data_IF_213713526306
#
_entry.id   IF_213713526306
#
_cell.length_a   1.000
_cell.length_b   1.000
_cell.length_c   1.000
_cell.angle_alpha   90.00
_cell.angle_beta   90.00
_cell.angle_gamma   90.00
#
_symmetry.space_group_name_H-M   'P 1'
#
loop_
_entity.id
_entity.type
_entity.pdbx_description
1 polymer ?
#
# COMPACT_ATOMS: atom_id res chain seq x y z
N UNK A 1 -70.57 8.49 7.12
CA UNK A 1 -70.05 7.24 7.45
C UNK A 1 -68.52 7.26 6.39
N UNK A 2 -67.49 6.77 7.17
CA UNK A 2 -66.02 6.28 6.47
C UNK A 2 -65.44 7.53 6.06
N UNK A 3 -64.53 7.30 5.92
CA UNK A 3 -63.01 8.04 5.90
C UNK A 3 -62.30 7.49 4.94
N UNK A 4 -61.35 8.73 4.12
CA UNK A 4 -60.15 8.61 3.85
C UNK A 4 -59.37 10.16 3.52
N UNK A 5 -58.47 10.56 3.85
CA UNK A 5 -56.93 10.09 4.47
C UNK A 5 -56.12 9.85 3.19
N UNK A 6 -55.01 10.33 3.08
CA UNK A 6 -53.47 10.03 2.62
C UNK A 6 -53.16 9.96 1.02
N UNK A 7 -52.25 10.17 0.52
CA UNK A 7 -51.21 10.73 1.01
C UNK A 7 -49.91 11.77 0.21
N UNK A 8 -49.55 12.77 0.98
CA UNK A 8 -48.44 13.23 0.35
C UNK A 8 -47.33 13.16 0.60
N UNK A 9 -46.65 13.17 -1.07
CA UNK A 9 -45.55 12.68 -1.45
C UNK A 9 -44.72 13.36 -1.03
N UNK A 10 -43.65 12.95 0.54
CA UNK A 10 -42.85 13.31 1.12
C UNK A 10 -41.53 12.67 -0.26
N UNK A 11 -40.74 13.68 -0.89
CA UNK A 11 -39.91 13.28 -1.44
C UNK A 11 -38.39 13.46 -0.52
N UNK A 12 -37.98 12.03 0.09
CA UNK A 12 -36.81 12.04 0.82
C UNK A 12 -35.49 12.87 -0.57
N UNK A 13 -35.38 13.83 -0.06
CA UNK A 13 -34.04 14.41 -0.44
C UNK A 13 -32.86 13.83 -0.28
N UNK A 14 -32.57 12.90 -0.71
CA UNK A 14 -31.06 12.16 -0.71
C UNK A 14 -30.53 13.77 -0.92
N UNK A 15 -29.78 14.47 0.37
CA UNK A 15 -28.23 14.95 -0.07
C UNK A 15 -27.70 14.38 -0.11
N UNK A 16 -26.80 14.07 -1.62
CA UNK A 16 -25.84 13.71 -1.90
C UNK A 16 -24.45 14.89 -1.37
N UNK A 17 -23.51 14.30 -0.68
CA UNK A 17 -22.45 14.50 0.13
C UNK A 17 -21.89 15.26 -0.95
N UNK A 18 -21.31 16.61 -0.90
CA UNK A 18 -20.57 17.20 -2.25
C UNK A 18 -19.36 16.39 -2.02
N UNK A 19 -18.21 16.29 -3.08
CA UNK A 19 -16.86 15.66 -2.62
C UNK A 19 -16.35 16.50 -1.31
N UNK A 20 -16.86 17.73 -1.33
CA UNK A 20 -15.92 18.43 -0.30
C UNK A 20 -16.55 17.87 1.39
N UNK A 21 -17.68 17.84 1.47
CA UNK A 21 -18.15 17.42 3.04
C UNK A 21 -17.22 16.14 2.69
N UNK A 22 -17.32 14.77 1.91
CA UNK A 22 -16.30 14.28 2.06
C UNK A 22 -14.61 14.51 2.68
N UNK A 23 -13.94 15.20 2.29
CA UNK A 23 -12.64 15.55 2.54
C UNK A 23 -12.49 16.09 4.11
N UNK A 24 -13.75 16.89 4.55
CA UNK A 24 -13.76 17.73 5.62
C UNK A 24 -13.77 15.79 7.03
N UNK A 25 -14.49 15.30 6.31
CA UNK A 25 -15.27 13.84 7.60
C UNK A 25 -13.71 12.48 7.50
N UNK A 26 -12.68 12.70 5.80
CA UNK A 26 -12.10 12.29 6.10
C UNK A 26 -10.45 12.52 6.42
N UNK A 27 -9.72 13.73 6.63
CA UNK A 27 -9.48 14.53 7.73
C UNK A 27 -9.21 14.77 9.28
N UNK A 28 -10.04 14.36 9.45
CA UNK A 28 -11.02 14.28 10.97
C UNK A 28 -10.76 12.66 11.07
N UNK A 29 -11.10 11.89 10.78
CA UNK A 29 -10.99 10.63 11.35
C UNK A 29 -9.35 9.97 10.77
N UNK A 30 -8.56 10.14 10.07
CA UNK A 30 -7.20 10.00 9.82
C UNK A 30 -7.13 8.24 8.65
N UNK A 31 -8.48 7.83 8.94
CA UNK A 31 -8.67 6.71 8.64
C UNK A 31 -9.11 7.05 6.57
N UNK A 32 -8.14 7.13 5.68
CA UNK A 32 -8.78 7.32 4.28
C UNK A 32 -9.63 6.25 3.82
N UNK A 33 -10.79 5.65 3.60
CA UNK A 33 -11.93 4.78 3.28
C UNK A 33 -11.33 4.22 2.34
N UNK A 34 -11.74 3.27 1.82
CA UNK A 34 -11.86 2.58 0.59
C UNK A 34 -12.07 3.36 -0.66
N UNK A 35 -11.68 3.47 -1.53
CA UNK A 35 -11.91 4.09 -3.09
C UNK A 35 -13.31 3.40 -3.37
N UNK A 36 -14.15 3.62 -3.12
CA UNK A 36 -15.19 2.76 -3.76
C UNK A 36 -15.87 3.71 -4.90
N UNK A 37 -15.78 3.54 -6.11
CA UNK A 37 -16.28 3.71 -7.68
C UNK A 37 -17.08 2.98 -7.71
N UNK A 38 -18.66 3.40 -8.45
CA UNK A 38 -19.22 2.09 -8.98
C UNK A 38 -19.86 3.19 -10.41
N UNK A 39 -19.73 2.52 -10.88
CA UNK A 39 -19.97 2.92 -12.83
C UNK A 39 -20.10 1.85 -13.50
N UNK A 40 -20.80 2.28 -15.07
CA UNK A 40 -20.51 1.45 -15.83
C UNK A 40 -19.52 1.28 -16.88
N UNK A 41 -19.03 0.52 -17.11
CA UNK A 41 -17.17 0.22 -17.81
C UNK A 41 -17.50 0.43 -19.37
N UNK A 42 -18.99 -0.09 -19.79
CA UNK A 42 -19.66 0.24 -20.90
C UNK A 42 -20.60 1.23 -21.53
N UNK A 43 -21.50 1.93 -21.80
CA UNK A 43 -22.52 2.53 -22.56
C UNK A 43 -23.59 1.67 -22.05
N UNK A 44 -24.77 1.34 -21.31
CA UNK A 44 -25.81 0.65 -20.75
C UNK A 44 -25.50 -1.09 -20.73
N UNK A 45 -24.12 -1.21 -20.38
CA UNK A 45 -23.51 -2.59 -19.47
C UNK A 45 -24.48 -2.55 -18.09
N UNK A 46 -23.94 -3.23 -17.51
CA UNK A 46 -24.08 -3.44 -15.87
C UNK A 46 -23.43 -2.46 -14.80
N UNK A 47 -23.51 -1.92 -13.89
CA UNK A 47 -22.79 -1.51 -12.75
C UNK A 47 -21.91 -1.95 -12.31
N UNK A 48 -20.33 -2.05 -12.30
CA UNK A 48 -19.31 -2.51 -11.45
C UNK A 48 -19.24 -1.60 -10.84
N UNK A 49 -18.48 -2.11 -9.46
CA UNK A 49 -18.54 -1.47 -8.29
C UNK A 49 -16.69 -2.01 -8.20
N UNK A 50 -15.71 -0.87 -8.60
CA UNK A 50 -14.40 -1.35 -8.45
C UNK A 50 -13.93 -0.36 -6.77
N UNK A 51 -13.83 -1.59 -6.32
CA UNK A 51 -12.92 -1.44 -4.53
C UNK A 51 -11.09 -1.19 -4.76
N UNK A 52 -10.76 -0.29 -4.05
CA UNK A 52 -9.49 0.13 -4.05
C UNK A 52 -9.07 0.46 -2.44
N UNK A 53 -8.12 0.80 -2.57
CA UNK A 53 -7.70 1.69 -1.14
C UNK A 53 -6.93 2.54 -1.85
N UNK A 54 -6.49 3.98 -1.47
CA UNK A 54 -5.14 4.41 -1.81
C UNK A 54 -4.13 3.52 -1.31
N UNK A 55 -3.13 3.66 -1.79
CA UNK A 55 -1.92 2.59 -1.01
C UNK A 55 -0.78 3.61 -0.30
N UNK A 56 -1.06 3.62 1.05
CA UNK A 56 -0.26 4.23 1.51
C UNK A 56 1.45 4.54 1.70
N UNK A 57 1.89 4.17 0.54
CA UNK A 57 2.88 4.34 0.73
C UNK A 57 4.03 5.42 0.78
N UNK A 58 5.15 5.62 1.36
CA UNK A 58 6.13 6.69 1.91
C UNK A 58 7.02 6.25 1.49
N UNK A 59 8.04 7.16 0.05
CA UNK A 59 9.08 7.07 -0.38
C UNK A 59 10.45 7.56 0.60
N UNK A 60 9.75 8.62 1.86
CA UNK A 60 10.76 8.50 2.22
C UNK A 60 11.30 8.06 4.03
N UNK A 61 11.09 6.89 3.95
CA UNK A 61 11.50 6.21 5.35
C UNK A 61 12.70 5.15 4.87
N UNK A 62 12.99 5.10 5.58
CA UNK A 62 14.76 4.44 5.95
C UNK A 62 16.07 5.03 5.18
N UNK A 63 16.85 4.37 4.81
CA UNK A 63 17.76 4.87 4.12
C UNK A 63 17.93 4.34 2.70
N UNK A 64 17.78 4.72 1.71
CA UNK A 64 18.46 4.01 0.42
C UNK A 64 19.06 3.10 0.17
N UNK A 65 18.29 2.19 0.13
CA UNK A 65 19.19 0.75 -0.59
C UNK A 65 19.37 0.65 -2.10
N UNK A 66 20.56 -0.02 -2.59
CA UNK A 66 20.53 -0.39 -3.52
C UNK A 66 19.90 -1.61 -4.28
N UNK A 67 19.44 -1.09 -5.53
CA UNK A 67 17.93 -1.91 -6.10
C UNK A 67 18.31 -3.22 -6.67
N UNK A 68 19.92 -3.83 -7.02
CA UNK A 68 19.69 -4.81 -7.35
C UNK A 68 19.59 -5.50 -5.94
N UNK A 69 20.12 -5.66 -5.41
CA UNK A 69 19.99 -6.18 -3.94
C UNK A 69 18.73 -6.01 -3.41
N UNK A 70 17.85 -5.20 -3.74
CA UNK A 70 16.24 -5.44 -3.49
C UNK A 70 15.54 -6.32 -4.24
N UNK A 71 16.03 -6.33 -5.66
CA UNK A 71 15.49 -7.09 -6.54
C UNK A 71 16.11 -8.50 -5.95
N UNK A 72 17.19 -8.86 -5.17
CA UNK A 72 17.67 -10.06 -5.19
C UNK A 72 16.08 -10.70 -4.20
N UNK A 73 16.07 -9.70 -3.36
CA UNK A 73 15.05 -10.12 -1.73
C UNK A 73 14.11 -10.21 -2.47
N UNK A 74 13.39 -9.41 -3.65
CA UNK A 74 12.10 -9.96 -3.90
C UNK A 74 12.24 -11.28 -4.65
N UNK A 75 12.27 -11.52 -5.13
CA UNK A 75 12.80 -12.63 -6.11
C UNK A 75 12.81 -13.77 -4.93
N UNK A 76 13.50 -13.69 -3.72
CA UNK A 76 13.95 -14.74 -2.69
C UNK A 76 12.29 -15.22 -2.09
N UNK A 77 11.89 -13.69 -1.39
CA UNK A 77 10.18 -14.12 -1.35
C UNK A 77 9.18 -14.24 -2.08
N UNK A 78 9.38 -14.15 -3.47
CA UNK A 78 9.02 -14.78 -4.46
C UNK A 78 8.71 -16.38 -4.58
N UNK A 79 10.13 -17.13 -4.16
CA UNK A 79 10.72 -17.95 -4.42
C UNK A 79 9.84 -18.83 -2.94
N UNK A 80 9.39 -18.14 -1.97
CA UNK A 80 9.37 -18.80 -0.73
C UNK A 80 7.90 -18.93 -0.83
N UNK A 81 7.45 -17.87 -1.97
CA UNK A 81 5.75 -18.03 -1.90
C UNK A 81 4.75 -17.57 -0.72
N UNK A 82 3.92 -19.06 -0.78
CA UNK A 82 3.27 -19.34 0.54
C UNK A 82 3.96 -19.24 1.83
N UNK A 83 4.86 -19.32 1.71
CA UNK A 83 6.19 -19.44 3.33
C UNK A 83 5.83 -18.57 4.25
N UNK A 84 5.52 -18.95 5.06
CA UNK A 84 4.99 -17.67 6.28
C UNK A 84 6.24 -16.94 6.43
N UNK A 85 6.27 -15.76 6.20
CA UNK A 85 7.27 -14.43 6.59
C UNK A 85 6.44 -14.11 7.83
N UNK A 86 7.22 -13.72 9.36
CA UNK A 86 6.75 -13.34 10.49
C UNK A 86 7.54 -12.27 10.71
N UNK A 87 6.29 -11.26 11.50
CA UNK A 87 7.15 -9.95 12.27
C UNK A 87 6.20 -10.24 13.93
N UNK A 88 7.06 -10.09 14.77
CA UNK A 88 6.74 -9.70 16.30
C UNK A 88 5.25 -8.97 16.53
N UNK A 89 5.38 -9.04 17.69
CA UNK A 89 4.18 -8.11 18.18
C UNK A 89 4.95 -6.94 18.73
N UNK A 90 4.27 -5.74 18.75
CA UNK A 90 4.25 -4.21 19.81
C UNK A 90 4.77 -3.27 18.53
N UNK A 91 4.86 -2.20 18.93
CA UNK A 91 4.64 -0.84 18.41
C UNK A 91 6.25 -1.09 17.56
N UNK A 92 6.34 -1.16 16.17
CA UNK A 92 7.59 -1.02 15.48
C UNK A 92 8.09 -2.62 15.78
N UNK A 93 7.37 -3.62 15.68
CA UNK A 93 7.43 -5.06 15.63
C UNK A 93 7.95 -5.66 14.28
N UNK A 94 9.15 -5.17 14.09
CA UNK A 94 9.82 -5.50 12.55
C UNK A 94 10.82 -7.05 12.94
N UNK A 95 10.73 -7.86 11.63
CA UNK A 95 11.59 -8.49 11.11
C UNK A 95 12.31 -8.59 9.93
N UNK A 96 13.45 -8.90 9.84
CA UNK A 96 13.93 -8.67 9.09
C UNK A 96 13.82 -9.98 7.52
N UNK A 97 13.07 -10.26 6.83
CA UNK A 97 12.78 -10.87 5.69
C UNK A 97 13.44 -11.15 4.92
N UNK A 98 14.49 -10.32 4.60
CA UNK A 98 14.96 -10.49 3.81
C UNK A 98 16.45 -9.36 3.58
N UNK A 99 18.07 -9.72 3.50
CA UNK A 99 18.94 -8.66 3.56
C UNK A 99 20.26 -8.93 2.76
N UNK A 100 20.69 -8.22 2.16
CA UNK A 100 21.76 -9.25 1.00
C UNK A 100 22.59 -7.74 0.60
N UNK A 101 24.06 -7.34 0.84
CA UNK A 101 24.52 -6.06 0.72
C UNK A 101 24.34 -5.03 1.22
N UNK A 102 23.95 -5.10 2.68
CA UNK A 102 23.45 -4.08 3.50
C UNK A 102 22.18 -3.55 2.58
N UNK A 103 21.18 -4.24 1.78
CA UNK A 103 20.00 -3.95 1.31
C UNK A 103 18.62 -5.39 1.99
N UNK A 104 18.00 -4.17 2.71
CA UNK A 104 17.02 -4.92 3.57
C UNK A 104 15.58 -5.13 2.85
N UNK A 105 14.80 -5.75 3.21
CA UNK A 105 13.02 -6.11 3.30
C UNK A 105 12.83 -6.45 4.74
N UNK A 106 12.16 -5.47 5.15
CA UNK A 106 11.25 -5.70 6.68
C UNK A 106 10.29 -5.51 6.62
N UNK A 107 9.20 -7.29 6.59
CA UNK A 107 8.06 -7.32 7.88
C UNK A 107 7.78 -6.28 8.81
N UNK A 108 6.94 -5.67 8.97
CA UNK A 108 6.50 -4.73 10.60
C UNK A 108 5.32 -4.96 10.88
N UNK A 109 5.02 -4.78 12.18
CA UNK A 109 2.94 -5.22 12.38
C UNK A 109 3.19 -4.65 13.86
N UNK A 110 2.52 -3.55 14.09
CA UNK A 110 2.17 -2.66 15.23
C UNK A 110 1.25 -3.39 16.29
N UNK A 111 0.59 -4.29 15.84
CA UNK A 111 -0.41 -4.96 16.66
C UNK A 111 0.02 -5.38 17.61
N UNK A 112 -0.79 -5.78 18.86
CA UNK A 112 -0.13 -6.15 20.18
C UNK A 112 -0.43 -8.06 19.50
N UNK A 113 -0.78 -8.50 18.73
CA UNK A 113 -0.17 -10.08 18.05
C UNK A 113 0.86 -10.08 17.19
N UNK A 114 2.12 -10.92 17.31
CA UNK A 114 2.46 -11.40 15.74
C UNK A 114 1.83 -11.86 14.39
N UNK A 115 1.96 -11.33 13.58
CA UNK A 115 1.61 -11.97 12.46
C UNK A 115 2.61 -12.60 11.54
N UNK A 116 1.77 -14.08 10.44
CA UNK A 116 2.46 -14.36 9.26
C UNK A 116 1.66 -14.13 8.27
N UNK A 117 2.52 -13.60 7.41
CA UNK A 117 2.20 -13.46 6.48
C UNK A 117 2.94 -13.91 5.22
N UNK A 118 2.16 -14.74 3.78
CA UNK A 118 2.65 -15.61 2.65
C UNK A 118 3.72 -14.60 2.15
N UNK A 119 5.00 -15.10 2.04
CA UNK A 119 6.05 -13.97 1.29
C UNK A 119 5.97 -13.18 0.20
N UNK A 120 5.28 -13.93 -0.32
CA UNK A 120 4.75 -13.33 -1.77
C UNK A 120 4.01 -12.25 -1.71
N UNK A 121 3.25 -11.71 -0.59
CA UNK A 121 2.61 -10.46 -0.33
C UNK A 121 3.76 -9.48 0.07
N UNK A 122 4.81 -9.57 0.52
CA UNK A 122 5.27 -9.56 1.27
C UNK A 122 6.40 -8.94 0.43
N UNK A 123 6.64 -9.66 -0.92
CA UNK A 123 7.27 -9.13 -2.01
C UNK A 123 6.68 -8.29 -3.06
N UNK A 124 4.94 -8.46 -3.05
CA UNK A 124 4.33 -7.79 -4.10
C UNK A 124 4.61 -5.81 -3.03
N UNK A 125 4.59 -6.03 -2.05
CA UNK A 125 4.90 -4.67 -1.06
C UNK A 125 5.91 -3.90 -1.67
N UNK A 126 7.27 -4.78 -0.87
CA UNK A 126 8.01 -4.55 -1.70
C UNK A 126 8.71 -3.86 -3.09
N UNK A 127 8.04 -5.00 -4.21
CA UNK A 127 8.21 -4.56 -5.27
C UNK A 127 7.27 -3.23 -5.40
N UNK A 128 6.11 -3.03 -5.07
CA UNK A 128 5.74 -1.58 -5.17
C UNK A 128 6.88 -0.17 -4.67
N UNK A 129 7.25 -0.45 -3.66
CA UNK A 129 8.79 0.34 -2.96
C UNK A 129 9.37 0.65 -4.35
N UNK A 130 9.78 -0.79 -4.51
CA UNK A 130 10.77 -0.44 -5.55
C UNK A 130 10.72 0.09 -6.90
N UNK A 131 9.35 0.01 -7.40
CA UNK A 131 8.89 0.13 -8.53
C UNK A 131 8.71 2.07 -8.65
N UNK A 132 7.87 2.13 -7.25
CA UNK A 132 7.87 4.04 -7.17
C UNK A 132 8.09 4.57 -6.68
N UNK A 133 9.34 3.72 -6.01
CA UNK A 133 9.97 5.00 -5.08
C UNK A 133 11.65 4.86 -5.27
N UNK A 134 11.70 5.56 -6.93
CA UNK A 134 13.31 5.41 -7.41
C UNK A 134 13.60 6.82 -6.86
N UNK A 135 14.94 7.11 -6.22
CA UNK A 135 16.01 8.28 -5.72
C UNK A 135 17.18 8.31 -6.56
N UNK A 136 16.80 8.97 -7.74
CA UNK A 136 17.57 8.98 -8.95
C UNK A 136 18.53 9.83 -8.61
N UNK A 137 19.72 9.48 -8.54
CA UNK A 137 21.02 10.54 -8.63
C UNK A 137 21.30 11.66 -9.62
N UNK A 138 20.28 11.28 -10.59
CA UNK A 138 20.17 12.00 -11.94
C UNK A 138 19.12 13.05 -12.07
N UNK A 139 18.81 14.12 -12.54
CA UNK A 139 17.81 14.59 -13.61
C UNK A 139 18.15 15.39 -14.46
N UNK A 140 17.46 14.89 -15.43
CA UNK A 140 16.52 13.58 -16.02
C UNK A 140 17.00 12.67 -15.27
N UNK A 141 16.53 11.46 -15.01
CA UNK A 141 16.96 9.94 -14.84
C UNK A 141 17.53 9.07 -15.98
N UNK A 142 19.32 9.11 -15.88
CA UNK A 142 20.24 8.58 -16.80
C UNK A 142 19.51 7.17 -16.86
N UNK A 143 19.61 6.53 -17.84
CA UNK A 143 18.60 4.67 -17.97
C UNK A 143 20.19 3.89 -17.60
N UNK A 144 21.11 4.29 -17.60
CA UNK A 144 22.71 3.81 -17.27
C UNK A 144 22.52 2.58 -15.87
N UNK A 145 23.17 1.61 -16.01
CA UNK A 145 24.17 1.20 -15.03
C UNK A 145 25.50 1.00 -15.01
N UNK A 146 26.06 2.00 -13.98
CA UNK A 146 28.15 2.48 -14.27
C UNK A 146 28.46 1.49 -13.18
N UNK A 147 29.61 0.54 -14.41
CA UNK A 147 30.01 -0.50 -13.14
C UNK A 147 29.06 -2.06 -12.78
N UNK A 148 27.80 -1.63 -13.08
CA UNK A 148 27.03 -2.41 -12.55
C UNK A 148 25.78 -2.08 -11.65
N UNK A 149 26.10 -1.13 -11.15
CA UNK A 149 25.36 -0.21 -10.13
C UNK A 149 24.28 0.39 -10.88
N UNK A 150 23.16 0.51 -10.59
CA UNK A 150 22.33 1.45 -11.08
C UNK A 150 22.62 2.85 -10.65
N UNK A 151 22.06 3.84 -11.21
CA UNK A 151 21.99 5.05 -10.82
C UNK A 151 20.94 5.66 -9.75
N UNK A 152 20.57 4.85 -9.21
CA UNK A 152 19.26 4.95 -8.47
C UNK A 152 19.40 4.06 -6.79
N UNK A 153 18.86 4.89 -5.86
CA UNK A 153 18.51 4.35 -4.46
C UNK A 153 17.03 4.13 -4.86
N UNK A 154 16.49 2.65 -3.58
CA UNK A 154 15.17 2.55 -3.66
C UNK A 154 15.38 2.40 -1.84
N UNK A 155 13.60 2.93 -1.32
CA UNK A 155 13.48 2.72 -0.09
C UNK A 155 12.12 3.10 0.34
N UNK A 156 11.66 3.03 1.27
CA UNK A 156 10.18 3.04 1.15
C UNK A 156 9.24 2.86 2.56
N UNK A 157 7.91 2.67 2.95
CA UNK A 157 7.13 1.93 3.38
C UNK A 157 6.06 1.73 2.48
N UNK A 158 5.47 0.98 2.55
CA UNK A 158 3.97 0.70 2.43
C UNK A 158 2.89 -0.15 3.09
N UNK A 159 1.99 -0.03 3.34
CA UNK A 159 1.40 -0.81 4.36
C UNK A 159 0.02 -2.01 3.68
N UNK A 160 0.01 -2.67 4.43
CA UNK A 160 -1.33 -3.52 3.47
C UNK A 160 -2.20 -3.06 3.33
N UNK A 161 -3.07 -3.36 2.53
CA UNK A 161 -4.63 -3.01 2.01
C UNK A 161 -5.46 -2.47 3.14
N UNK A 162 -5.41 -3.86 4.27
CA UNK A 162 -6.13 -3.12 5.71
C UNK A 162 -5.15 -2.51 6.73
N UNK A 163 -3.73 -2.69 6.63
CA UNK A 163 -2.93 -1.47 7.40
C UNK A 163 -2.67 -2.05 8.24
N UNK A 164 -2.93 -3.64 8.73
CA UNK A 164 -2.64 -4.40 9.98
C UNK A 164 -1.14 -4.91 9.84
N UNK A 165 -0.42 -4.43 8.80
CA UNK A 165 1.07 -5.54 8.64
C UNK A 165 1.57 -3.98 7.77
N UNK A 166 2.76 -3.83 7.51
CA UNK A 166 3.86 -2.97 6.43
C UNK A 166 4.80 -3.50 5.98
N UNK A 167 5.29 -3.02 4.89
CA UNK A 167 6.63 -3.83 4.06
C UNK A 167 7.68 -2.45 4.48
N UNK A 168 8.67 -2.25 4.82
CA UNK A 168 10.09 -1.48 4.63
C UNK A 168 10.83 -1.69 3.63
N UNK A 169 11.47 -1.38 2.99
CA UNK A 169 12.17 -1.06 1.96
C UNK A 169 13.84 -0.20 2.59
N UNK A 170 14.87 -0.20 3.23
CA UNK A 170 15.87 0.23 3.41
C UNK A 170 17.40 -0.17 3.75
N UNK A 171 18.31 0.67 3.72
CA UNK A 171 19.86 -0.13 3.97
C UNK A 171 19.40 -0.28 5.32
N UNK A 172 20.41 -1.51 5.88
CA UNK A 172 20.42 -1.70 6.83
C UNK A 172 22.05 -2.66 6.74
N UNK A 173 22.86 -2.80 8.14
CA UNK A 173 23.66 -3.74 8.42
C UNK A 173 23.47 -5.55 7.91
N UNK A 174 23.66 -5.67 7.07
CA UNK A 174 23.18 -7.42 7.32
C UNK A 174 23.82 -8.27 8.15
#
# INVERSE_FOLDING_TARGET
>A
MKFSIYALVVGAAFAAATPLDMIDEIEASGEIPPLLWTGQIEIGGDNVTLTGSAESLNCNVGGGAEPLWILNGISYLYGLGNGGCRAPAGWGGCSRTSCSYNAAIWLCNDRTVPVTIPCKYVADNAAGIHEKCKHWVYDPPAPRRTNGEYDYYTNGQIFSFDKTWNVIVKSTNC
#
